data_IF_870382241795
#
_entry.id   IF_870382241795
#
_cell.length_a   1.000
_cell.length_b   1.000
_cell.length_c   1.000
_cell.angle_alpha   90.00
_cell.angle_beta   90.00
_cell.angle_gamma   90.00
#
_symmetry.space_group_name_H-M   'P 1'
#
loop_
_entity.id
_entity.type
_entity.pdbx_description
1 polymer ?
#
# COMPACT_ATOMS: atom_id res chain seq x y z
N UNK A 1 1.05 2.46 19.11
CA UNK A 1 0.10 2.59 20.27
C UNK A 1 -1.06 1.95 19.99
N UNK A 2 -1.79 1.63 21.05
CA UNK A 2 -3.03 0.76 20.92
C UNK A 2 -3.73 1.58 20.74
N UNK A 3 -5.07 1.58 19.50
CA UNK A 3 -5.56 2.14 18.59
C UNK A 3 -5.35 3.39 17.44
N UNK A 4 -3.72 2.81 17.45
CA UNK A 4 -3.37 3.48 16.05
C UNK A 4 -3.73 3.56 14.89
N UNK A 5 -4.60 4.34 14.30
CA UNK A 5 -4.66 3.52 12.75
C UNK A 5 -3.77 4.38 11.49
N UNK A 6 -3.57 3.69 10.67
CA UNK A 6 -2.76 3.49 9.59
C UNK A 6 -3.89 3.40 8.29
N UNK A 7 -3.34 4.38 7.38
CA UNK A 7 -3.95 4.38 6.20
C UNK A 7 -3.34 3.00 5.30
N UNK A 8 -4.42 2.70 4.43
CA UNK A 8 -3.90 1.87 4.10
C UNK A 8 -4.78 2.03 2.36
N UNK A 9 -4.04 1.36 1.24
CA UNK A 9 -4.21 1.71 -0.09
C UNK A 9 -4.63 -0.03 -0.34
N UNK A 10 -5.25 0.00 -1.35
CA UNK A 10 -5.79 -1.24 -1.93
C UNK A 10 -5.50 -0.98 -3.81
N UNK A 11 -5.09 -2.02 -3.96
CA UNK A 11 -4.24 -2.02 -5.44
C UNK A 11 -4.63 -3.02 -5.97
N UNK A 12 -4.59 -3.22 -7.70
CA UNK A 12 -4.59 -4.37 -8.58
C UNK A 12 -3.77 -5.31 -8.13
N UNK A 13 -3.69 -6.34 -7.86
CA UNK A 13 -2.36 -7.28 -8.10
C UNK A 13 -1.59 -7.14 -9.31
N UNK A 14 -2.36 -7.07 -10.16
CA UNK A 14 -1.97 -7.27 -11.85
C UNK A 14 -1.42 -6.15 -12.61
N UNK A 15 -1.76 -4.76 -12.17
CA UNK A 15 -1.22 -4.00 -12.77
C UNK A 15 -1.12 -3.00 -11.72
N UNK A 16 -0.78 -3.28 -10.68
CA UNK A 16 -0.52 -2.08 -9.33
C UNK A 16 -1.41 -0.27 -9.01
N UNK A 17 -2.30 -0.30 -10.31
CA UNK A 17 -3.35 0.74 -10.12
C UNK A 17 -4.15 0.62 -8.46
N UNK A 18 -4.28 2.03 -8.13
CA UNK A 18 -4.85 2.38 -6.75
C UNK A 18 -6.62 2.33 -7.31
N UNK A 19 -7.22 1.19 -6.47
CA UNK A 19 -8.55 1.20 -6.29
C UNK A 19 -9.24 1.53 -5.28
N UNK A 20 -8.85 1.17 -3.85
CA UNK A 20 -9.10 2.16 -2.70
C UNK A 20 -8.68 2.73 -1.89
N UNK A 21 -9.26 3.45 -0.85
CA UNK A 21 -7.71 3.76 0.42
C UNK A 21 -8.72 3.78 1.74
N UNK A 22 -8.34 3.59 2.61
CA UNK A 22 -9.06 3.21 3.60
C UNK A 22 -8.17 3.03 5.46
N UNK A 23 -8.93 3.53 6.02
CA UNK A 23 -8.02 3.72 7.46
C UNK A 23 -8.48 1.73 8.28
N UNK A 24 -6.82 1.43 8.85
CA UNK A 24 -7.31 0.22 9.61
C UNK A 24 -6.44 0.83 10.80
N UNK A 25 -7.01 -0.12 11.95
CA UNK A 25 -6.08 -0.42 12.61
C UNK A 25 -5.12 -0.95 12.92
N UNK A 26 -3.45 -0.51 13.30
CA UNK A 26 -2.26 -1.15 12.63
C UNK A 26 -2.43 -2.91 13.57
N UNK A 27 -3.19 -3.35 14.69
CA UNK A 27 -3.53 -3.69 15.26
C UNK A 27 -4.38 -5.09 14.14
N UNK A 28 -5.13 -4.56 13.72
CA UNK A 28 -5.88 -5.37 12.86
C UNK A 28 -5.59 -5.35 11.61
N UNK A 29 -4.09 -5.21 10.70
CA UNK A 29 -4.36 -5.20 9.60
C UNK A 29 -3.48 -5.82 8.84
N UNK A 30 -4.64 -7.03 7.82
CA UNK A 30 -3.88 -7.91 7.01
C UNK A 30 -3.78 -7.12 5.76
N UNK A 31 -2.05 -7.13 5.61
CA UNK A 31 -1.53 -6.72 4.40
C UNK A 31 -1.71 -8.01 3.61
N UNK A 32 -1.60 -9.15 3.55
CA UNK A 32 -1.71 -10.06 3.00
C UNK A 32 -3.62 -10.24 3.24
N UNK A 33 -4.49 -10.16 1.84
CA UNK A 33 -6.01 -10.83 2.12
C UNK A 33 -5.97 -11.66 0.61
N UNK A 34 -6.91 -12.38 0.69
CA UNK A 34 -7.71 -12.87 -0.43
C UNK A 34 -8.66 -12.21 -1.29
N UNK A 35 -9.03 -11.42 -0.98
CA UNK A 35 -10.09 -10.53 -1.04
C UNK A 35 -10.27 -10.11 -2.97
N UNK A 36 -10.69 -10.26 -3.82
CA UNK A 36 -11.01 -10.01 -5.14
C UNK A 36 -11.60 -8.41 -5.04
N UNK A 37 -10.82 -7.38 -6.17
CA UNK A 37 -11.29 -6.44 -6.51
C UNK A 37 -11.41 -6.02 -7.93
N UNK A 38 -12.56 -5.07 -8.31
CA UNK A 38 -12.86 -5.02 -9.71
C UNK A 38 -11.76 -3.88 -10.21
N UNK A 39 -10.79 -4.09 -11.20
CA UNK A 39 -9.76 -3.10 -11.42
C UNK A 39 -10.40 -2.32 -12.28
N UNK A 40 -10.57 -1.28 -12.72
CA UNK A 40 -11.19 -0.03 -13.89
C UNK A 40 -10.01 0.25 -14.72
N UNK A 41 -8.94 -0.39 -14.70
CA UNK A 41 -7.91 -0.60 -15.84
C UNK A 41 -7.57 -1.75 -16.24
N UNK A 42 -8.06 -2.88 -15.76
CA UNK A 42 -7.86 -4.25 -16.00
C UNK A 42 -9.18 -4.74 -16.34
N UNK A 43 -10.67 -4.29 -16.00
CA UNK A 43 -11.75 -4.45 -16.52
C UNK A 43 -11.83 -5.94 -15.98
N UNK A 44 -11.22 -6.39 -14.78
CA UNK A 44 -11.46 -7.67 -14.24
C UNK A 44 -11.48 -7.82 -13.00
N UNK A 45 -12.36 -9.19 -12.19
CA UNK A 45 -11.59 -9.24 -10.96
C UNK A 45 -10.48 -9.71 -10.40
N UNK A 46 -9.54 -9.05 -9.89
CA UNK A 46 -7.87 -9.36 -9.88
C UNK A 46 -7.95 -9.47 -8.02
N UNK A 47 -7.18 -10.19 -7.60
CA UNK A 47 -6.51 -10.21 -6.20
C UNK A 47 -6.11 -8.42 -5.83
N UNK A 48 -6.53 -8.65 -4.98
CA UNK A 48 -6.04 -7.13 -4.02
C UNK A 48 -4.24 -7.12 -3.50
N UNK A 49 -3.58 -5.89 -3.60
CA UNK A 49 -2.68 -5.93 -3.13
C UNK A 49 -2.66 -4.83 -1.95
N UNK A 50 -2.26 -4.95 -1.02
CA UNK A 50 -2.61 -3.96 0.42
C UNK A 50 -1.35 -3.60 0.58
N UNK A 51 -1.22 -1.96 0.75
CA UNK A 51 0.01 -1.21 1.02
C UNK A 51 -0.32 -0.36 2.16
N UNK A 52 0.73 0.10 3.03
CA UNK A 52 0.38 1.02 3.93
C UNK A 52 0.92 2.45 3.44
N UNK A 53 0.11 3.31 2.89
CA UNK A 53 0.69 4.28 2.28
C UNK A 53 1.73 5.45 2.84
N UNK A 54 1.90 5.21 3.92
CA UNK A 54 2.90 5.94 4.02
C UNK A 54 4.26 5.12 4.71
N UNK A 55 4.67 4.18 4.08
CA UNK A 55 5.48 3.72 3.72
C UNK A 55 6.27 3.69 2.71
N UNK A 56 5.87 4.28 1.38
CA UNK A 56 6.52 5.18 0.49
C UNK A 56 6.82 6.32 0.19
N UNK A 57 6.46 6.93 1.49
CA UNK A 57 6.97 8.70 1.62
C UNK A 57 8.44 7.86 2.57
N UNK A 58 7.82 7.33 3.36
CA UNK A 58 9.49 6.80 4.50
C UNK A 58 10.42 6.09 3.61
N UNK A 59 10.09 5.68 2.44
CA UNK A 59 11.15 4.82 1.80
C UNK A 59 11.83 6.23 1.07
N UNK A 60 10.97 6.91 0.49
CA UNK A 60 11.68 8.08 -0.38
C UNK A 60 12.80 9.30 1.00
N UNK A 61 11.91 9.39 1.86
CA UNK A 61 12.91 9.73 3.10
C UNK A 61 14.47 9.32 3.49
N UNK A 62 14.11 8.01 3.53
CA UNK A 62 15.49 7.16 3.56
C UNK A 62 16.50 7.32 2.30
N UNK A 63 15.81 6.89 0.98
CA UNK A 63 16.50 7.56 -0.04
C UNK A 63 16.77 8.90 -0.17
N UNK A 64 16.59 9.44 0.07
CA UNK A 64 16.96 10.88 0.24
C UNK A 64 18.08 11.48 1.46
N UNK A 65 17.74 10.55 2.18
CA UNK A 65 18.51 10.73 3.86
C UNK A 65 20.60 10.00 3.25
N UNK A 66 20.57 9.05 2.46
CA UNK A 66 21.11 8.37 2.26
C UNK A 66 22.38 9.34 1.46
N UNK A 67 23.37 8.82 1.69
CA UNK A 67 24.97 9.85 1.02
C UNK A 67 24.94 9.73 -0.27
N UNK A 68 25.30 10.26 -1.06
CA UNK A 68 25.46 10.45 -2.49
C UNK A 68 27.09 9.67 -2.40
N UNK A 69 26.69 8.67 -3.13
CA UNK A 69 28.16 7.94 -3.48
C UNK A 69 28.58 8.62 -4.20
N UNK A 70 29.78 9.61 -3.80
CA UNK A 70 30.25 10.69 -5.26
C UNK A 70 31.17 10.22 -5.40
N UNK A 71 31.07 9.72 -7.35
CA UNK A 71 31.59 8.75 -8.18
C UNK A 71 31.86 9.50 -9.27
#
# INVERSE_FOLDING_TARGET
MPGETVEVVQKCSVCGTEVSRFSAKKENLFLSSYQMVACPRCGKETQELREVALRTEAQEKEIASLPKSNR
#
